data_IF_242962545139
#
_entry.id   IF_242962545139
#
_cell.length_a   1.000
_cell.length_b   1.000
_cell.length_c   1.000
_cell.angle_alpha   90.00
_cell.angle_beta   90.00
_cell.angle_gamma   90.00
#
_symmetry.space_group_name_H-M   'P 1'
#
loop_
_entity.id
_entity.type
_entity.pdbx_description
1 polymer ?
#
# COMPACT_ATOMS: atom_id res chain seq x y z
N UNK A 1 -24.39 15.27 -4.75
CA UNK A 1 -24.62 14.38 -4.14
C UNK A 1 -25.56 13.97 -3.09
N UNK A 2 -26.46 12.70 -3.57
CA UNK A 2 -27.73 12.75 -2.44
C UNK A 2 -27.06 11.83 -1.61
N UNK A 3 -26.62 12.00 -0.14
CA UNK A 3 -26.58 11.08 0.56
C UNK A 3 -27.14 10.11 1.40
N UNK A 4 -26.89 8.72 0.75
CA UNK A 4 -26.86 7.45 1.83
C UNK A 4 -27.92 6.83 2.55
N UNK A 5 -29.48 7.72 3.27
CA UNK A 5 -29.69 7.18 3.83
C UNK A 5 -32.06 7.01 3.57
N UNK A 6 -31.31 6.94 2.06
CA UNK A 6 -32.86 7.13 1.78
C UNK A 6 -33.02 5.54 0.82
N UNK A 7 -32.02 4.48 0.39
CA UNK A 7 -32.14 3.34 -0.18
C UNK A 7 -32.08 2.02 0.76
N UNK A 8 -33.14 1.90 0.29
CA UNK A 8 -33.48 0.10 1.21
C UNK A 8 -32.94 -0.98 0.42
N UNK A 9 -32.37 -2.09 1.05
CA UNK A 9 -31.87 -3.52 0.34
C UNK A 9 -33.85 -4.34 0.35
N UNK A 10 -33.41 -4.94 -1.00
CA UNK A 10 -34.83 -5.42 -0.91
C UNK A 10 -34.57 -7.14 -1.56
N UNK A 11 -33.31 -7.56 -1.21
CA UNK A 11 -33.09 -8.53 -1.69
C UNK A 11 -32.36 -9.02 -3.30
N UNK A 12 -31.01 -9.98 -3.53
CA UNK A 12 -31.10 -10.26 -4.94
C UNK A 12 -32.74 -10.71 -5.89
N UNK A 13 -32.42 -9.42 -7.01
CA UNK A 13 -33.81 -9.84 -7.77
C UNK A 13 -33.96 -10.89 -8.96
N UNK A 14 -32.27 -10.90 -9.15
CA UNK A 14 -32.14 -12.04 -10.49
C UNK A 14 -30.78 -12.52 -10.57
N UNK A 15 -30.40 -13.32 -11.18
CA UNK A 15 -28.36 -13.50 -11.86
C UNK A 15 -28.88 -13.08 -13.18
N UNK A 16 -27.51 -12.81 -13.95
CA UNK A 16 -27.28 -12.16 -15.36
C UNK A 16 -27.81 -13.17 -16.63
N UNK A 17 -27.73 -14.63 -15.92
CA UNK A 17 -28.27 -14.96 -16.77
C UNK A 17 -28.35 -16.93 -15.91
N UNK A 18 -28.80 -17.82 -16.32
CA UNK A 18 -29.19 -19.49 -15.47
C UNK A 18 -27.89 -20.10 -15.76
N UNK A 19 -26.90 -19.34 -16.19
CA UNK A 19 -25.73 -20.37 -16.27
C UNK A 19 -24.73 -18.80 -15.15
N UNK A 20 -25.08 -17.95 -14.72
CA UNK A 20 -24.01 -17.39 -14.26
C UNK A 20 -24.51 -17.24 -12.99
N UNK A 21 -23.78 -17.20 -11.39
CA UNK A 21 -23.92 -16.83 -10.46
C UNK A 21 -23.36 -15.44 -10.26
N UNK A 22 -23.33 -14.21 -11.00
CA UNK A 22 -23.31 -12.93 -11.18
C UNK A 22 -24.46 -12.24 -10.12
N UNK A 23 -24.68 -11.78 -9.36
CA UNK A 23 -25.73 -11.12 -8.56
C UNK A 23 -26.14 -10.09 -9.20
N UNK A 24 -27.63 -9.80 -9.35
CA UNK A 24 -27.99 -8.37 -9.14
C UNK A 24 -29.24 -8.06 -8.03
N UNK A 25 -28.16 -6.59 -7.55
CA UNK A 25 -28.98 -6.31 -6.15
C UNK A 25 -29.62 -5.26 -6.84
N UNK A 26 -30.31 -5.27 -5.72
CA UNK A 26 -32.26 -4.05 -6.09
C UNK A 26 -32.44 -3.52 -4.88
N UNK A 27 -32.53 -1.91 -4.84
CA UNK A 27 -32.78 -1.31 -3.73
C UNK A 27 -33.17 -0.45 -4.18
N UNK A 28 -34.08 0.06 -3.01
CA UNK A 28 -35.91 0.97 -3.01
C UNK A 28 -35.10 1.89 -2.44
N UNK A 29 -35.77 3.44 -3.26
CA UNK A 29 -35.43 4.66 -2.53
C UNK A 29 -36.94 5.10 -1.94
N UNK A 30 -36.87 5.21 -0.47
CA UNK A 30 -37.72 5.20 0.36
C UNK A 30 -38.07 7.17 0.20
N UNK A 31 -37.39 8.02 -0.22
CA UNK A 31 -37.60 8.81 -0.44
C UNK A 31 -38.67 9.49 -1.58
N UNK A 32 -38.29 8.50 -2.84
CA UNK A 32 -39.27 8.81 -4.61
C UNK A 32 -39.59 7.56 -4.80
N UNK A 33 -39.55 6.41 -4.42
CA UNK A 33 -40.00 5.48 -4.42
C UNK A 33 -38.98 4.26 -5.73
N UNK A 34 -38.12 5.32 -6.12
CA UNK A 34 -37.43 4.79 -7.41
C UNK A 34 -36.81 3.18 -6.84
N UNK A 35 -36.45 2.69 -8.15
CA UNK A 35 -35.71 1.56 -7.72
C UNK A 35 -34.55 1.46 -8.81
N UNK A 36 -33.03 0.41 -8.01
CA UNK A 36 -31.72 0.91 -8.57
C UNK A 36 -31.32 -0.46 -8.40
N UNK A 37 -31.18 -1.03 -9.93
CA UNK A 37 -30.55 -2.95 -9.92
C UNK A 37 -28.94 -2.35 -10.38
N UNK A 38 -28.07 -2.98 -10.08
CA UNK A 38 -26.45 -2.92 -9.74
C UNK A 38 -26.07 -4.28 -9.66
N UNK A 39 -25.03 -5.42 -10.72
CA UNK A 39 -24.41 -6.25 -10.34
C UNK A 39 -22.85 -5.81 -9.53
N UNK A 40 -22.90 -4.34 -9.13
CA UNK A 40 -21.81 -3.66 -8.05
C UNK A 40 -21.72 -4.01 -7.11
N UNK A 41 -21.08 -5.08 -6.03
CA UNK A 41 -21.32 -4.99 -4.61
C UNK A 41 -21.23 -3.82 -4.21
N UNK A 42 -20.78 -2.95 -4.64
CA UNK A 42 -19.63 -1.56 -3.85
C UNK A 42 -20.91 -0.31 -4.06
N UNK A 43 -21.54 -0.55 -4.98
CA UNK A 43 -22.87 0.57 -5.30
C UNK A 43 -23.96 0.15 -4.11
N UNK A 44 -24.44 -1.33 -4.61
CA UNK A 44 -25.30 -1.86 -3.87
C UNK A 44 -24.84 -1.51 -2.06
N UNK A 45 -23.90 -1.70 -1.69
CA UNK A 45 -23.34 -1.31 -0.09
C UNK A 45 -22.97 0.34 0.10
N UNK A 46 -22.38 0.50 -0.53
CA UNK A 46 -22.80 2.44 -0.64
C UNK A 46 -23.66 2.71 -0.22
N UNK A 47 -24.85 3.04 -1.32
CA UNK A 47 -26.71 2.71 -1.34
C UNK A 47 -27.20 2.81 -0.56
N UNK A 48 -27.25 1.29 0.27
CA UNK A 48 -28.10 0.71 0.93
C UNK A 48 -27.65 0.91 2.80
N UNK A 49 -26.90 1.97 2.58
CA UNK A 49 -26.27 1.93 4.04
C UNK A 49 -25.68 1.13 5.15
N UNK A 50 -25.66 -0.06 4.52
CA UNK A 50 -24.91 -1.14 4.83
C UNK A 50 -22.96 -1.07 5.12
N UNK A 51 -22.21 -0.39 4.28
CA UNK A 51 -21.28 -0.35 4.16
C UNK A 51 -20.18 0.48 5.92
N UNK A 52 -21.43 1.19 6.44
CA UNK A 52 -20.59 1.37 7.81
C UNK A 52 -20.41 0.54 9.03
N UNK A 53 -21.68 -0.97 8.71
CA UNK A 53 -21.50 -2.02 9.67
C UNK A 53 -20.39 -2.74 9.12
N UNK A 54 -19.28 -3.19 9.87
CA UNK A 54 -17.92 -4.22 9.50
C UNK A 54 -18.97 -5.60 9.20
N UNK A 55 -19.76 -5.82 9.41
CA UNK A 55 -20.16 -7.02 9.39
C UNK A 55 -20.80 -7.14 8.03
N UNK A 56 -20.91 -6.52 7.40
CA UNK A 56 -22.07 -6.37 5.63
C UNK A 56 -20.98 -5.55 4.63
N UNK A 57 -19.66 -5.29 5.12
CA UNK A 57 -18.75 -4.85 4.22
C UNK A 57 -18.48 -6.26 3.08
N UNK A 58 -17.86 -6.26 1.69
CA UNK A 58 -17.79 -6.62 0.80
C UNK A 58 -16.15 -7.26 1.49
N UNK A 59 -15.96 -8.59 1.25
CA UNK A 59 -14.84 -8.89 1.65
C UNK A 59 -14.11 -8.68 -0.04
N UNK A 60 -12.70 -8.53 0.83
CA UNK A 60 -11.48 -8.21 0.11
C UNK A 60 -11.43 -9.59 -1.14
N UNK A 61 -11.65 -10.12 -1.08
CA UNK A 61 -11.41 -11.44 -2.02
C UNK A 61 -12.89 -11.58 -3.08
N UNK A 62 -13.76 -11.23 -2.64
CA UNK A 62 -14.67 -11.01 -3.53
C UNK A 62 -14.75 -10.09 -4.66
N UNK A 63 -14.71 -8.76 -3.99
CA UNK A 63 -14.10 -7.66 -4.67
C UNK A 63 -12.91 -7.76 -5.81
N UNK A 64 -11.75 -8.60 -5.14
CA UNK A 64 -10.52 -8.51 -6.12
C UNK A 64 -11.60 -9.60 -7.20
N UNK A 65 -12.23 -10.93 -7.21
CA UNK A 65 -12.56 -11.56 -8.33
C UNK A 65 -13.37 -10.59 -9.07
N UNK A 66 -14.37 -9.13 -9.08
CA UNK A 66 -14.97 -8.44 -10.11
C UNK A 66 -14.13 -7.74 -10.56
N UNK A 67 -12.65 -7.16 -10.12
CA UNK A 67 -11.90 -6.52 -10.63
C UNK A 67 -11.91 -6.76 -12.46
N UNK A 68 -11.07 -6.04 -13.02
CA UNK A 68 -10.67 -6.40 -14.08
C UNK A 68 -9.07 -6.59 -14.76
N UNK A 69 -8.78 -7.59 -14.88
CA UNK A 69 -7.32 -7.28 -15.33
C UNK A 69 -6.58 -7.28 -16.64
N UNK A 70 -5.70 -6.61 -16.75
CA UNK A 70 -4.97 -6.16 -17.91
C UNK A 70 -3.42 -6.04 -17.64
N UNK A 71 -2.64 -6.55 -18.63
CA UNK A 71 -0.78 -6.83 -18.14
C UNK A 71 -0.29 -5.66 -19.24
N UNK A 72 -1.62 -5.23 -19.87
CA UNK A 72 -0.94 -3.96 -20.70
C UNK A 72 -1.06 -2.69 -19.80
N UNK A 73 0.05 -2.33 -19.59
CA UNK A 73 -0.16 -1.26 -18.71
C UNK A 73 0.10 0.54 -19.71
N UNK A 74 -0.31 1.13 -18.96
CA UNK A 74 -0.37 2.69 -20.00
C UNK A 74 0.78 3.20 -19.50
N UNK A 75 1.98 3.48 -20.74
CA UNK A 75 3.26 4.37 -20.94
C UNK A 75 2.94 5.88 -20.36
N UNK A 76 3.63 6.37 -20.57
CA UNK A 76 4.09 8.11 -20.44
C UNK A 76 3.36 9.00 -19.37
N UNK A 77 4.03 8.22 -18.12
CA UNK A 77 3.26 9.04 -16.74
C UNK A 77 3.66 10.07 -16.55
N UNK A 78 2.70 11.39 -16.43
CA UNK A 78 2.58 12.48 -16.15
C UNK A 78 2.28 12.75 -15.03
N UNK A 79 2.73 13.29 -13.79
CA UNK A 79 2.57 13.65 -12.23
C UNK A 79 2.18 14.80 -12.66
N UNK A 80 2.29 15.89 -13.11
CA UNK A 80 1.30 17.37 -13.26
C UNK A 80 -0.21 17.17 -13.99
N UNK A 81 -0.08 16.13 -14.72
CA UNK A 81 -2.30 15.65 -14.65
C UNK A 81 -2.75 15.40 -13.86
N UNK A 82 -2.38 15.19 -12.30
CA UNK A 82 -3.00 15.09 -11.26
C UNK A 82 -3.08 16.21 -10.54
N UNK A 83 -2.72 17.34 -11.12
CA UNK A 83 -2.87 19.14 -10.20
C UNK A 83 -1.63 19.36 -9.77
N UNK A 84 -1.37 20.59 -9.01
CA UNK A 84 -0.60 21.08 -8.62
C UNK A 84 -0.36 20.85 -7.00
N UNK A 85 -0.48 19.50 -6.64
CA UNK A 85 -0.54 19.46 -5.38
C UNK A 85 -1.94 19.27 -4.28
N UNK A 86 -1.90 19.35 -3.03
CA UNK A 86 -2.95 19.29 -1.91
C UNK A 86 -3.74 20.32 -1.97
N UNK A 87 -4.81 19.80 -2.77
CA UNK A 87 -6.45 20.66 -2.47
C UNK A 87 -7.44 20.64 -1.64
N UNK A 88 -7.95 21.73 -1.28
CA UNK A 88 -9.38 21.50 -0.41
C UNK A 88 -10.29 20.99 -1.11
N UNK A 89 -10.65 19.90 -1.05
CA UNK A 89 -11.50 19.00 -1.54
C UNK A 89 -13.21 19.02 -0.69
N UNK A 90 -12.93 19.17 0.18
CA UNK A 90 -14.33 19.08 0.87
C UNK A 90 -14.69 20.48 1.99
N UNK A 91 -14.04 21.36 1.06
CA UNK A 91 -14.29 23.12 1.05
C UNK A 91 -14.34 23.56 2.88
N UNK A 92 -13.02 22.68 3.31
CA UNK A 92 -13.02 23.16 5.11
C UNK A 92 -12.22 24.45 5.37
N UNK A 93 -11.55 24.77 3.79
CA UNK A 93 -10.28 25.77 3.87
C UNK A 93 -8.94 25.08 3.92
N UNK A 94 -8.71 23.76 4.51
CA UNK A 94 -7.27 23.40 4.67
C UNK A 94 -6.72 22.46 3.09
N UNK A 95 -5.68 22.66 2.86
CA UNK A 95 -5.37 21.46 2.20
C UNK A 95 -5.37 20.03 2.49
N UNK A 96 -5.74 19.19 1.82
CA UNK A 96 -6.23 17.60 1.46
C UNK A 96 -4.62 16.91 2.77
N UNK A 97 -3.24 17.41 2.64
CA UNK A 97 -1.79 16.77 3.03
C UNK A 97 -2.46 17.17 4.69
N UNK A 98 -2.97 18.19 4.94
CA UNK A 98 -3.14 18.19 6.58
C UNK A 98 -4.29 17.82 7.29
N UNK A 99 -5.28 18.03 6.53
CA UNK A 99 -6.41 16.87 6.38
C UNK A 99 -5.86 15.15 6.99
N UNK A 100 -5.43 14.90 5.90
CA UNK A 100 -5.34 13.55 6.08
C UNK A 100 -4.28 13.36 7.74
N UNK A 101 -3.20 14.18 7.91
CA UNK A 101 -2.33 14.10 8.93
C UNK A 101 -3.33 14.65 10.33
N UNK A 102 -4.16 15.51 10.28
CA UNK A 102 -4.79 15.56 11.07
C UNK A 102 -6.15 14.12 11.80
N UNK A 103 -6.45 13.80 10.63
CA UNK A 103 -7.12 12.62 11.27
C UNK A 103 -5.87 11.33 11.12
N UNK A 104 -5.01 11.07 11.00
CA UNK A 104 -4.18 9.85 11.27
C UNK A 104 -2.85 9.83 12.73
N UNK A 105 -2.45 10.84 12.58
CA UNK A 105 -1.92 11.61 13.59
C UNK A 105 -3.36 11.51 15.15
N UNK A 106 -1.73 10.42 16.25
CA UNK A 106 -2.74 10.79 17.94
C UNK A 106 -1.82 12.20 17.87
N UNK A 107 -2.81 12.90 18.90
CA UNK A 107 -2.51 14.06 19.28
C UNK A 107 -2.15 15.34 18.29
N UNK A 108 -2.76 15.31 17.33
CA UNK A 108 -1.99 16.16 16.57
C UNK A 108 -2.25 18.15 17.36
N UNK A 109 -1.12 18.51 17.07
CA UNK A 109 -1.15 20.05 17.22
C UNK A 109 -1.37 20.62 16.25
N UNK A 110 -2.03 21.85 16.13
CA UNK A 110 -2.05 23.07 14.85
C UNK A 110 -1.48 24.19 15.16
N UNK A 111 -0.92 24.25 13.94
CA UNK A 111 0.39 25.77 14.19
C UNK A 111 -0.95 27.02 14.28
N UNK A 112 -2.20 26.47 12.57
CA UNK A 112 -3.20 27.82 12.94
C UNK A 112 -4.48 27.00 12.52
N UNK A 113 -4.89 27.63 11.82
CA UNK A 113 -6.40 26.87 11.64
C UNK A 113 -6.15 25.49 10.82
N UNK A 114 -5.51 25.32 9.93
CA UNK A 114 -5.42 24.08 9.40
C UNK A 114 -4.02 23.12 9.48
N UNK A 115 -2.80 23.78 9.44
CA UNK A 115 -1.71 23.08 9.41
C UNK A 115 -1.29 22.49 10.62
N UNK A 116 -0.91 21.53 10.58
CA UNK A 116 -0.50 20.27 11.30
C UNK A 116 0.98 20.60 11.80
N UNK A 117 1.14 20.84 12.85
CA UNK A 117 2.81 21.12 13.11
C UNK A 117 3.27 19.89 14.09
N UNK A 118 2.70 19.06 14.52
CA UNK A 118 3.18 17.85 15.43
C UNK A 118 2.42 16.96 15.84
N UNK A 119 2.88 15.40 15.84
CA UNK A 119 1.79 14.40 16.64
C UNK A 119 2.46 12.82 16.49
N UNK A 120 1.55 12.16 16.49
CA UNK A 120 2.35 10.87 16.75
C UNK A 120 1.73 9.68 15.96
N UNK A 121 2.71 9.68 14.48
CA UNK A 121 2.23 8.25 13.84
C UNK A 121 2.74 7.01 14.31
N UNK A 122 1.39 6.35 14.50
CA UNK A 122 1.24 4.85 14.67
C UNK A 122 1.89 3.97 12.97
N UNK A 123 2.73 4.35 12.55
CA UNK A 123 3.09 3.92 11.14
C UNK A 123 2.44 2.42 10.94
N UNK A 124 1.40 2.57 9.85
CA UNK A 124 1.25 1.25 9.35
C UNK A 124 2.59 0.91 8.19
N UNK A 125 2.83 1.37 7.77
CA UNK A 125 3.98 0.34 6.83
C UNK A 125 5.47 -0.43 7.75
N UNK A 126 5.61 0.32 8.60
CA UNK A 126 6.74 -0.20 9.15
C UNK A 126 6.46 -0.72 10.61
N UNK A 127 5.20 -0.21 11.14
CA UNK A 127 4.79 -0.73 12.64
C UNK A 127 5.71 0.36 13.50
N UNK A 128 6.29 0.86 13.35
CA UNK A 128 6.90 1.78 14.31
C UNK A 128 6.36 3.03 14.84
N UNK A 129 6.56 3.67 15.95
CA UNK A 129 6.00 4.97 16.41
C UNK A 129 6.97 6.06 15.65
N UNK A 130 6.25 7.40 15.00
CA UNK A 130 6.90 8.04 14.88
C UNK A 130 6.40 9.55 15.27
N UNK A 131 7.26 10.33 16.27
CA UNK A 131 6.93 11.30 16.54
C UNK A 131 7.17 12.18 15.62
N UNK A 132 5.96 12.88 14.58
CA UNK A 132 6.05 13.79 13.58
C UNK A 132 6.31 15.12 14.16
N UNK A 133 7.03 16.09 13.46
CA UNK A 133 7.40 17.27 13.89
C UNK A 133 7.44 18.08 12.85
N UNK A 134 6.58 19.08 11.84
CA UNK A 134 6.56 19.46 11.31
C UNK A 134 8.09 20.37 10.62
N UNK A 135 8.57 19.66 9.55
CA UNK A 135 10.27 20.55 9.06
C UNK A 135 11.09 20.26 9.99
N UNK A 136 11.23 19.34 11.19
CA UNK A 136 11.91 18.78 11.93
C UNK A 136 13.43 18.40 11.55
N UNK A 137 13.45 17.45 10.00
CA UNK A 137 14.25 17.10 9.47
C UNK A 137 14.41 18.25 7.53
N UNK A 138 15.61 18.39 7.46
CA UNK A 138 15.47 18.93 6.14
C UNK A 138 15.18 18.29 4.77
N UNK A 139 14.85 17.40 4.72
CA UNK A 139 14.50 16.16 3.72
C UNK A 139 13.23 15.73 3.58
N UNK A 140 12.49 15.49 5.01
CA UNK A 140 11.48 14.36 4.73
C UNK A 140 10.21 14.91 5.47
N UNK A 141 9.96 16.71 6.11
CA UNK A 141 9.10 17.12 6.63
C UNK A 141 8.93 16.38 8.19
N UNK A 142 9.43 15.75 8.58
CA UNK A 142 9.79 15.32 9.67
C UNK A 142 9.23 13.83 9.69
N UNK A 143 9.97 13.51 8.71
CA UNK A 143 10.04 11.65 8.26
C UNK A 143 8.08 10.93 8.18
N UNK A 144 7.58 12.34 8.07
CA UNK A 144 6.12 11.57 7.65
C UNK A 144 5.52 12.22 6.07
N UNK A 145 5.25 10.78 5.60
CA UNK A 145 4.67 11.71 3.82
C UNK A 145 3.38 11.02 4.20
N UNK A 146 2.45 11.48 2.76
CA UNK A 146 1.52 10.99 2.59
C UNK A 146 1.58 10.37 1.71
N UNK A 147 0.99 9.16 1.76
CA UNK A 147 1.33 8.14 0.55
C UNK A 147 -0.36 8.25 -0.40
N UNK A 148 -0.17 7.93 -1.67
CA UNK A 148 -1.23 7.02 -2.69
C UNK A 148 -1.13 5.73 -2.15
N UNK A 149 -1.45 5.12 -1.66
CA UNK A 149 -1.52 3.95 -1.45
C UNK A 149 -1.50 3.04 -2.52
N UNK A 150 -2.24 3.00 -3.77
CA UNK A 150 -2.07 3.27 -5.28
C UNK A 150 -1.50 4.37 -6.01
N UNK A 151 -0.44 4.06 -5.89
CA UNK A 151 0.44 5.82 -6.58
C UNK A 151 -0.15 6.36 -7.95
N UNK A 152 -0.09 7.51 -8.01
CA UNK A 152 -0.64 8.16 -8.83
C UNK A 152 0.25 7.67 -10.57
N UNK A 153 1.41 6.86 -9.97
CA UNK A 153 2.43 6.53 -11.87
C UNK A 153 1.33 5.33 -11.86
N UNK A 154 1.05 4.27 -10.81
CA UNK A 154 0.47 2.93 -10.90
C UNK A 154 -0.90 2.89 -11.35
N UNK A 155 -1.65 4.31 -10.82
CA UNK A 155 -3.11 4.61 -11.51
C UNK A 155 -3.27 5.05 -12.90
N UNK A 156 -2.16 5.83 -13.01
CA UNK A 156 -2.24 6.09 -14.71
C UNK A 156 -1.77 4.85 -15.31
N UNK A 157 -0.89 3.97 -15.01
CA UNK A 157 -0.80 2.80 -16.16
C UNK A 157 -1.78 1.82 -16.00
N UNK A 158 -2.80 1.81 -15.28
CA UNK A 158 -4.23 0.93 -14.74
C UNK A 158 -5.28 1.38 -15.14
N UNK A 159 -5.82 2.59 -15.37
CA UNK A 159 -6.55 3.03 -16.20
C UNK A 159 -6.91 4.49 -15.97
N UNK A 160 -5.76 5.09 -15.54
CA UNK A 160 -6.21 6.98 -14.71
C UNK A 160 -5.81 7.70 -15.93
N UNK A 161 -4.65 7.20 -17.05
CA UNK A 161 -4.64 8.22 -17.77
C UNK A 161 -5.48 8.63 -18.79
N UNK A 162 -6.79 7.63 -18.86
CA UNK A 162 -7.78 8.12 -20.14
C UNK A 162 -9.09 8.91 -19.42
N UNK A 163 -8.91 9.10 -18.10
CA UNK A 163 -9.44 10.45 -16.82
C UNK A 163 -9.48 11.99 -17.56
N UNK A 164 -10.89 12.58 -17.19
CA UNK A 164 -10.11 13.98 -17.38
C UNK A 164 -9.30 14.12 -16.23
N UNK A 165 -9.17 15.43 -16.07
CA UNK A 165 -7.95 16.41 -15.20
C UNK A 165 -8.91 16.84 -14.10
N UNK A 166 -10.15 16.50 -14.12
CA UNK A 166 -10.87 16.31 -12.33
C UNK A 166 -10.88 15.76 -11.67
N UNK A 167 -10.69 14.40 -12.37
CA UNK A 167 -11.01 12.85 -12.12
C UNK A 167 -9.78 12.78 -11.49
N UNK A 168 -8.68 13.04 -12.44
CA UNK A 168 -7.13 13.01 -11.59
C UNK A 168 -7.13 13.67 -10.24
N UNK A 169 -6.78 14.82 -10.17
CA UNK A 169 -6.85 15.77 -8.91
C UNK A 169 -8.01 15.29 -8.29
N UNK A 170 -9.16 14.67 -8.05
CA UNK A 170 -9.96 14.23 -7.62
C UNK A 170 -9.41 12.62 -6.77
N UNK A 171 -9.10 11.84 -7.65
CA UNK A 171 -8.24 10.70 -6.81
C UNK A 171 -7.00 11.21 -6.38
N UNK A 172 -5.98 12.25 -6.63
CA UNK A 172 -5.25 12.40 -5.89
C UNK A 172 -5.26 13.29 -4.39
N UNK A 173 -6.65 13.81 -4.09
CA UNK A 173 -6.98 14.25 -3.18
C UNK A 173 -7.67 13.38 -2.30
N UNK A 174 -8.31 12.17 -2.78
CA UNK A 174 -8.95 11.55 -1.79
C UNK A 174 -8.98 10.64 -0.45
N UNK A 175 -8.98 11.02 0.42
CA UNK A 175 -8.30 10.37 1.29
C UNK A 175 -8.62 8.63 1.43
N UNK A 176 -9.75 8.29 1.03
CA UNK A 176 -9.61 6.80 0.57
C UNK A 176 -8.57 5.91 -0.08
N UNK A 177 -8.16 7.25 -0.83
CA UNK A 177 -6.52 6.61 -1.17
C UNK A 177 -5.31 7.09 -0.34
N UNK A 178 -5.32 8.20 0.47
CA UNK A 178 -4.21 8.88 0.47
C UNK A 178 -4.04 7.81 2.54
N UNK A 179 -2.29 8.06 3.03
CA UNK A 179 -2.42 7.40 4.39
C UNK A 179 -1.48 8.51 4.89
N UNK A 180 -1.09 8.79 6.18
CA UNK A 180 0.11 9.30 6.47
C UNK A 180 0.90 8.42 6.94
N UNK A 181 2.28 8.25 6.26
CA UNK A 181 3.48 6.87 6.32
C UNK A 181 4.70 7.26 6.69
N UNK A 182 5.69 6.52 7.09
CA UNK A 182 7.05 6.55 6.88
C UNK A 182 7.60 7.11 5.96
N UNK A 183 8.18 7.84 5.56
CA UNK A 183 8.99 8.79 4.43
C UNK A 183 9.69 7.61 3.84
N UNK A 184 10.55 6.63 4.52
CA UNK A 184 11.50 6.39 4.30
C UNK A 184 11.39 4.83 3.09
N UNK A 185 9.93 3.93 3.54
CA UNK A 185 8.86 3.10 3.49
C UNK A 185 8.20 3.32 2.23
N UNK A 186 7.98 4.78 2.29
CA UNK A 186 7.47 5.79 0.54
C UNK A 186 7.99 5.57 -0.13
N UNK A 187 9.25 6.01 -0.15
CA UNK A 187 10.43 6.23 -0.93
C UNK A 187 10.82 4.81 -1.63
N UNK A 188 10.66 3.56 -1.16
CA UNK A 188 10.77 2.35 -1.07
C UNK A 188 9.58 2.18 -2.16
N UNK A 189 8.33 2.30 -1.56
CA UNK A 189 7.64 1.12 -2.31
C UNK A 189 7.31 2.39 -3.50
N UNK A 190 7.98 3.30 -3.89
CA UNK A 190 7.56 3.90 -5.44
C UNK A 190 6.32 4.12 -5.99
N UNK A 191 6.21 3.08 -7.18
CA UNK A 191 4.90 3.18 -8.02
C UNK A 191 4.50 1.55 -8.08
N UNK A 192 5.48 0.74 -7.30
CA UNK A 192 5.30 -0.80 -7.20
C UNK A 192 3.73 -1.03 -6.90
N UNK A 193 3.10 -2.29 -7.81
CA UNK A 193 2.20 -2.71 -7.15
C UNK A 193 1.97 -3.97 -6.16
N UNK A 194 1.24 -4.22 -5.39
CA UNK A 194 0.99 -5.17 -4.60
C UNK A 194 1.98 -6.71 -4.80
N UNK A 195 2.50 -6.66 -6.10
CA UNK A 195 3.13 -7.85 -6.41
C UNK A 195 4.73 -7.78 -6.16
N UNK A 196 4.88 -6.41 -5.85
CA UNK A 196 6.20 -5.90 -6.17
C UNK A 196 6.84 -5.23 -4.69
N UNK A 197 5.82 -4.72 -3.76
CA UNK A 197 6.07 -4.40 -2.53
C UNK A 197 4.97 -4.16 -1.80
N UNK A 198 5.18 -4.61 -0.50
CA UNK A 198 4.27 -4.59 0.83
C UNK A 198 4.96 -3.99 1.80
N UNK A 199 4.35 -3.46 3.14
CA UNK A 199 4.45 -3.35 3.79
C UNK A 199 5.34 -4.01 4.70
N UNK A 200 6.34 -3.71 5.19
CA UNK A 200 7.85 -4.31 6.27
C UNK A 200 6.63 -4.99 7.19
N UNK A 201 5.87 -3.90 7.84
CA UNK A 201 4.78 -4.79 8.75
C UNK A 201 4.15 -5.98 8.21
N UNK A 202 4.25 -6.95 8.63
CA UNK A 202 3.49 -8.00 8.17
C UNK A 202 1.55 -8.33 8.90
N UNK A 203 1.84 -7.67 10.04
CA UNK A 203 0.45 -7.42 10.40
C UNK A 203 -0.76 -6.93 9.64
N UNK A 204 0.31 -5.44 9.43
CA UNK A 204 -0.67 -4.27 8.20
C UNK A 204 -0.81 -5.02 6.80
N UNK A 205 0.29 -6.35 6.12
CA UNK A 205 -0.06 -6.41 4.95
C UNK A 205 -1.87 -6.82 4.91
N UNK A 206 -2.95 -7.43 5.29
CA UNK A 206 -3.84 -7.73 4.44
C UNK A 206 -5.15 -6.73 4.29
N UNK A 207 -4.79 -5.13 5.57
CA UNK A 207 -5.42 -3.98 5.21
C UNK A 207 -4.88 -3.28 4.12
N UNK A 208 -3.78 -3.16 4.13
CA UNK A 208 -2.74 -2.65 3.20
C UNK A 208 -3.39 -3.25 1.43
N UNK A 209 -3.62 -4.62 1.17
CA UNK A 209 -3.81 -5.00 -0.03
C UNK A 209 -5.54 -5.23 0.25
N UNK A 210 -6.19 -4.74 1.14
CA UNK A 210 -7.25 -5.02 0.92
C UNK A 210 -8.03 -3.01 0.69
N UNK A 211 -7.24 -2.72 0.74
CA UNK A 211 -7.28 -0.87 0.11
C UNK A 211 -6.86 -0.61 -0.97
N UNK A 212 -5.93 -1.10 -1.25
CA UNK A 212 -5.68 -1.47 -2.53
C UNK A 212 -6.42 -1.93 -3.55
N UNK A 213 -7.12 -3.27 -3.26
CA UNK A 213 -8.48 -3.77 -3.92
C UNK A 213 -9.57 -3.01 -4.10
N UNK A 214 -10.16 -1.73 -2.69
CA UNK A 214 -11.11 -1.42 -2.85
C UNK A 214 -10.67 0.11 -3.68
N UNK A 215 -9.88 0.35 -3.32
CA UNK A 215 -9.35 2.08 -4.42
C UNK A 215 -9.49 1.35 -5.70
N UNK A 216 -8.54 0.07 -6.58
CA UNK A 216 -8.67 -0.08 -8.00
C UNK A 216 -10.22 -0.04 -7.91
N UNK A 217 -11.59 -0.82 -7.35
CA UNK A 217 -12.84 -1.20 -7.32
C UNK A 217 -13.24 0.34 -7.88
N UNK A 218 -13.24 1.14 -6.64
CA UNK A 218 -13.96 2.68 -6.39
C UNK A 218 -13.45 3.42 -7.60
N UNK A 219 -12.20 3.35 -8.30
CA UNK A 219 -11.55 4.12 -9.55
C UNK A 219 -12.05 3.27 -10.64
N UNK A 220 -12.45 2.00 -10.46
CA UNK A 220 -12.26 1.38 -12.07
C UNK A 220 -10.93 1.16 -12.34
N UNK A 221 -9.89 0.92 -12.22
CA UNK A 221 -8.50 0.77 -12.48
C UNK A 221 -8.62 -0.91 -12.58
N UNK A 222 -7.43 -1.30 -13.46
CA UNK A 222 -7.01 -2.77 -13.83
C UNK A 222 -5.72 -3.29 -12.64
N UNK A 223 -5.83 -4.74 -12.80
CA UNK A 223 -5.24 -5.09 -11.99
C UNK A 223 -4.50 -6.23 -13.07
N UNK A 224 -2.88 -6.06 -12.93
CA UNK A 224 -2.12 -7.11 -13.89
C UNK A 224 -2.46 -8.93 -13.11
N UNK A 225 -2.32 -9.59 -14.04
CA UNK A 225 -2.29 -10.97 -13.96
C UNK A 225 -1.47 -11.10 -12.45
N UNK A 226 -0.16 -11.26 -12.60
CA UNK A 226 0.90 -10.94 -11.31
C UNK A 226 0.21 -10.32 -9.85
N UNK A 227 -0.17 -8.95 -10.26
CA UNK A 227 -0.81 -8.41 -9.03
C UNK A 227 -2.03 -8.94 -8.20
N UNK A 228 -2.92 -9.26 -9.07
CA UNK A 228 -4.05 -10.17 -8.42
C UNK A 228 -3.29 -11.31 -8.13
N UNK A 229 -2.86 -12.41 -7.92
CA UNK A 229 -2.21 -13.54 -7.76
C UNK A 229 -1.50 -13.37 -6.03
N UNK A 230 -0.68 -12.17 -6.50
CA UNK A 230 -0.10 -11.93 -5.05
C UNK A 230 -0.92 -10.91 -3.97
N UNK A 231 -2.46 -10.51 -4.21
CA UNK A 231 -3.24 -9.92 -3.62
C UNK A 231 -3.84 -11.08 -3.11
N UNK A 232 -4.46 -12.18 -4.14
CA UNK A 232 -5.25 -13.59 -3.70
C UNK A 232 -4.37 -14.64 -2.94
N UNK A 233 -3.06 -14.76 -2.76
CA UNK A 233 -2.21 -15.27 -1.74
C UNK A 233 -2.03 -14.36 -0.56
N UNK A 234 -2.00 -12.96 -0.47
CA UNK A 234 -2.27 -12.40 0.89
C UNK A 234 -3.38 -12.76 1.72
N UNK A 235 -4.88 -12.61 0.50
CA UNK A 235 -5.96 -12.76 1.20
C UNK A 235 -6.20 -14.14 1.35
N UNK A 236 -5.51 -14.79 1.01
CA UNK A 236 -5.61 -16.43 1.65
C UNK A 236 -5.02 -16.11 2.80
N UNK A 237 -4.35 -16.10 3.79
CA UNK A 237 -3.81 -15.69 4.73
C UNK A 237 -4.48 -14.97 5.99
N UNK A 238 -6.35 -14.41 5.35
CA UNK A 238 -6.64 -13.41 6.08
C UNK A 238 -8.25 -13.80 5.48
N UNK A 239 -8.93 -14.98 5.00
CA UNK A 239 -10.21 -14.56 4.34
C UNK A 239 -11.32 -14.16 4.63
N UNK A 240 -11.64 -13.22 5.98
CA UNK A 240 -12.22 -12.47 6.40
C UNK A 240 -11.82 -10.52 6.24
N UNK A 241 -11.00 -11.02 5.74
CA UNK A 241 -10.49 -9.21 5.53
C UNK A 241 -11.25 -8.65 4.54
N UNK A 242 -12.09 -7.77 4.88
CA UNK A 242 -13.14 -6.41 4.05
C UNK A 242 -12.35 -5.51 3.62
N UNK A 243 -12.94 -4.76 2.45
CA UNK A 243 -12.31 -3.87 2.18
C UNK A 243 -12.49 -2.60 2.91
N UNK A 244 -11.89 -1.53 3.16
CA UNK A 244 -12.19 -0.62 4.06
C UNK A 244 -13.62 0.42 3.70
N UNK A 245 -14.40 0.58 4.14
CA UNK A 245 -15.36 1.70 3.73
C UNK A 245 -15.24 3.42 3.38
N UNK A 246 -15.90 3.77 2.60
CA UNK A 246 -15.06 5.36 1.80
C UNK A 246 -15.47 6.33 3.00
N UNK A 247 -16.35 5.74 4.24
CA UNK A 247 -16.62 6.62 5.34
C UNK A 247 -15.51 6.71 6.50
N UNK A 248 -14.89 5.24 6.48
CA UNK A 248 -13.89 5.05 7.45
C UNK A 248 -12.30 4.56 7.04
N UNK A 249 -11.91 5.86 6.79
CA UNK A 249 -10.98 6.29 5.62
C UNK A 249 -9.10 6.54 6.96
N UNK A 250 -9.62 6.27 7.77
CA UNK A 250 -8.57 6.08 8.61
C UNK A 250 -7.31 4.60 8.47
N UNK A 251 -6.29 5.26 9.48
CA UNK A 251 -5.72 3.91 9.39
C UNK A 251 -6.41 2.78 10.38
N UNK A 252 -6.20 1.61 10.10
CA UNK A 252 -7.34 0.88 11.01
C UNK A 252 -6.18 0.54 12.23
N UNK A 253 -6.21 0.55 12.77
CA UNK A 253 -5.35 -0.53 14.28
C UNK A 253 -5.09 -1.86 13.55
N UNK A 254 -4.04 -1.87 14.29
CA UNK A 254 -3.20 -2.81 13.79
C UNK A 254 -4.14 -4.24 14.90
N UNK A 255 -5.21 -5.00 14.26
CA UNK A 255 -4.85 -6.19 14.87
C UNK A 255 -4.04 -7.26 15.23
N UNK A 256 -3.86 -7.00 16.20
CA UNK A 256 -2.45 -8.33 16.74
C UNK A 256 -2.66 -9.51 15.89
N UNK A 257 -2.06 -9.78 15.20
CA UNK A 257 -1.69 -11.63 14.83
C UNK A 257 -2.72 -12.45 15.36
N UNK A 258 -3.42 -12.84 15.36
CA UNK A 258 -4.39 -13.97 15.96
C UNK A 258 -3.21 -15.36 16.28
N UNK A 259 -2.51 -15.92 17.23
CA UNK A 259 -1.80 -17.09 17.25
C UNK A 259 -2.54 -17.77 16.43
N UNK A 260 -1.54 -18.63 15.38
CA UNK A 260 -2.17 -19.64 14.13
C UNK A 260 -2.25 -20.28 15.52
N UNK A 261 -3.20 -21.30 14.81
CA UNK A 261 -3.79 -22.79 15.52
C UNK A 261 -2.69 -23.38 16.21
N UNK A 262 -2.37 -23.88 16.96
CA UNK A 262 -1.50 -24.94 17.36
C UNK A 262 -1.04 -26.20 16.63
N UNK A 263 -0.16 -26.22 15.68
CA UNK A 263 0.34 -27.37 15.18
C UNK A 263 0.19 -28.69 16.05
N UNK A 264 -0.82 -29.64 15.52
CA UNK A 264 -1.31 -30.68 16.13
C UNK A 264 0.22 -31.60 16.35
N UNK A 265 -0.02 -32.48 17.48
CA UNK A 265 1.49 -33.05 18.63
C UNK A 265 1.68 -33.97 17.17
N UNK A 266 3.04 -33.41 16.48
CA UNK A 266 3.87 -34.85 15.63
C UNK A 266 4.14 -35.96 16.29
N UNK A 267 4.38 -36.78 15.93
CA UNK A 267 4.90 -37.84 17.39
C UNK A 267 6.41 -37.83 17.34
N UNK A 268 6.92 -37.97 18.49
CA UNK A 268 8.12 -37.52 18.72
C UNK A 268 9.37 -38.39 18.12
N UNK A 269 10.28 -37.51 17.86
CA UNK A 269 11.70 -37.94 17.33
C UNK A 269 12.52 -38.95 18.23
N UNK A 270 12.68 -39.92 17.41
CA UNK A 270 13.67 -40.67 17.64
C UNK A 270 15.27 -39.94 17.77
N UNK A 271 16.45 -40.75 18.77
CA UNK A 271 17.36 -39.50 18.87
C UNK A 271 18.31 -39.30 17.39
N UNK A 272 18.82 -37.99 17.08
CA UNK A 272 19.96 -38.15 15.98
C UNK A 272 21.33 -37.59 16.42
N UNK A 273 22.60 -37.92 16.40
CA UNK A 273 23.76 -37.08 16.85
C UNK A 273 23.89 -35.90 16.47
N UNK A 274 25.25 -35.90 16.79
CA UNK A 274 25.77 -34.49 16.95
C UNK A 274 26.56 -33.26 15.90
N UNK A 275 26.06 -32.10 15.64
CA UNK A 275 26.18 -31.48 14.26
C UNK A 275 27.20 -31.07 13.49
N UNK A 276 27.32 -31.27 12.26
CA UNK A 276 28.04 -30.93 11.14
C UNK A 276 27.50 -29.62 10.46
N UNK A 277 28.37 -28.89 10.96
CA UNK A 277 28.48 -27.14 10.62
C UNK A 277 28.55 -26.90 9.04
N UNK A 278 27.61 -26.43 8.25
CA UNK A 278 27.13 -25.86 7.07
C UNK A 278 27.47 -24.43 6.67
N UNK A 279 28.39 -23.98 5.92
CA UNK A 279 28.96 -22.80 5.24
C UNK A 279 28.63 -21.29 5.12
N UNK A 280 29.27 -20.21 5.95
CA UNK A 280 28.78 -18.73 5.24
C UNK A 280 28.70 -18.44 3.92
N UNK A 281 28.23 -17.28 3.68
CA UNK A 281 27.91 -16.41 2.43
C UNK A 281 29.14 -16.28 2.09
N UNK A 282 29.64 -16.35 0.46
CA UNK A 282 30.43 -16.17 -0.18
C UNK A 282 30.63 -15.06 -0.86
N UNK A 283 31.97 -14.04 -0.56
CA UNK A 283 32.27 -12.64 -0.93
C UNK A 283 32.07 -12.31 -2.51
N UNK A 284 31.84 -11.42 -3.03
CA UNK A 284 31.65 -11.00 -4.84
C UNK A 284 33.17 -10.23 -4.42
N UNK A 285 33.84 -10.57 -5.45
CA UNK A 285 35.14 -10.29 -5.94
C UNK A 285 35.48 -9.69 -7.16
N UNK A 286 36.02 -8.25 -7.11
CA UNK A 286 35.85 -7.54 -8.27
C UNK A 286 37.09 -7.73 -9.14
N UNK A 287 37.17 -7.93 -10.55
CA UNK A 287 38.20 -8.00 -11.06
C UNK A 287 39.10 -7.06 -11.87
N UNK A 288 40.24 -6.89 -12.20
CA UNK A 288 40.47 -5.68 -13.20
C UNK A 288 41.11 -4.81 -12.18
N UNK A 289 41.14 -4.62 -11.14
CA UNK A 289 41.19 -3.45 -10.24
C UNK A 289 43.12 -3.08 -10.25
N UNK A 290 43.07 -1.90 -10.01
CA UNK A 290 44.29 -0.88 -10.15
C UNK A 290 45.42 -0.95 -8.58
N UNK A 291 46.21 -1.81 -7.99
CA UNK A 291 46.76 -1.57 -7.12
C UNK A 291 46.90 0.00 -6.79
N UNK A 292 46.46 0.20 -5.49
CA UNK A 292 46.28 2.14 -4.85
C UNK A 292 45.33 2.55 -5.50
N UNK A 293 44.46 2.22 -5.89
CA UNK A 293 43.48 3.00 -6.78
C UNK A 293 42.35 2.94 -4.54
N UNK A 294 41.29 3.97 -5.41
CA UNK A 294 40.04 3.69 -4.77
C UNK A 294 39.57 2.69 -4.08
N UNK A 295 38.50 2.17 -3.19
CA UNK A 295 37.92 0.94 -3.41
C UNK A 295 36.44 1.24 -1.83
N UNK A 296 35.67 0.53 -2.20
CA UNK A 296 34.54 0.68 -1.18
C UNK A 296 33.95 -0.75 -1.46
N UNK A 297 33.56 -1.38 -0.87
CA UNK A 297 33.54 -0.93 0.95
C UNK A 297 34.46 -1.78 0.97
N UNK A 298 34.88 -0.98 2.74
CA UNK A 298 35.72 -1.74 3.40
C UNK A 298 35.74 -3.12 3.50
N UNK A 299 37.16 -3.71 3.45
CA UNK A 299 36.94 -5.19 3.19
C UNK A 299 36.75 -5.84 2.25
N UNK A 300 36.04 -5.31 1.06
CA UNK A 300 36.02 -6.00 -0.50
C UNK A 300 37.58 -6.44 -1.25
N UNK A 301 37.27 -7.57 -1.83
CA UNK A 301 38.28 -8.15 -2.51
C UNK A 301 37.92 -7.99 -3.98
N UNK A 302 39.33 -7.71 -4.31
CA UNK A 302 39.55 -7.48 -5.71
C UNK A 302 40.43 -8.39 -6.68
N UNK A 303 40.55 -8.48 -7.87
CA UNK A 303 41.96 -8.86 -8.11
C UNK A 303 42.79 -8.03 -9.04
N UNK A 304 44.03 -7.77 -9.25
CA UNK A 304 44.50 -6.85 -9.82
C UNK A 304 45.11 -7.25 -11.52
N UNK A 305 44.86 -6.14 -12.30
CA UNK A 305 44.71 -6.18 -13.63
C UNK A 305 46.13 -6.40 -14.01
N UNK A 306 46.98 -6.37 -13.81
CA UNK A 306 48.63 -6.76 -14.26
C UNK A 306 48.69 -7.78 -13.70
N UNK A 307 48.70 -8.31 -12.46
CA UNK A 307 49.80 -9.42 -11.51
C UNK A 307 48.60 -10.53 -11.47
N UNK A 308 46.67 -10.36 -11.32
CA UNK A 308 45.95 -11.21 -11.12
C UNK A 308 46.26 -11.31 -9.24
N UNK A 309 46.81 -10.90 -9.00
CA UNK A 309 46.90 -11.18 -7.08
C UNK A 309 45.63 -10.35 -6.78
N UNK A 310 45.23 -11.01 -5.47
CA UNK A 310 44.18 -10.70 -4.60
C UNK A 310 44.43 -9.55 -3.62
N UNK A 311 43.72 -8.35 -3.94
CA UNK A 311 43.90 -7.06 -3.21
C UNK A 311 42.55 -6.89 -2.41
N UNK A 312 42.74 -6.26 -1.12
CA UNK A 312 41.66 -5.90 0.12
C UNK A 312 41.08 -4.56 0.39
N UNK A 313 40.13 -4.04 0.53
CA UNK A 313 40.08 -2.65 0.47
C UNK A 313 40.28 -2.35 2.20
N UNK A 314 41.31 -1.35 1.59
CA UNK A 314 41.50 -1.22 3.60
C UNK A 314 41.88 0.57 3.69
N UNK A 315 41.98 0.54 4.62
CA UNK A 315 42.84 2.49 4.82
C UNK A 315 44.08 2.48 4.49
N UNK A 316 44.38 3.67 3.94
CA UNK A 316 45.82 3.95 4.31
C UNK A 316 46.08 5.05 5.59
N UNK A 317 47.36 5.28 5.99
CA UNK A 317 47.75 6.25 6.94
C UNK A 317 46.83 7.45 7.04
N UNK A 318 46.19 8.05 5.75
CA UNK A 318 45.52 9.19 5.79
C UNK A 318 43.75 8.77 5.91
N UNK A 319 43.53 7.86 6.14
CA UNK A 319 42.57 7.02 6.39
C UNK A 319 41.64 7.28 5.03
N UNK A 320 42.03 6.85 4.29
CA UNK A 320 41.44 6.81 2.58
C UNK A 320 41.42 5.07 2.41
N UNK A 321 40.23 4.64 2.07
CA UNK A 321 39.76 3.23 1.50
C UNK A 321 40.76 3.14 0.02
N UNK A 322 41.55 2.16 0.14
CA UNK A 322 42.64 1.66 -1.27
C UNK A 322 42.74 0.17 -1.36
N UNK A 323 42.80 -0.04 -2.77
CA UNK A 323 43.25 -1.28 -2.69
C UNK A 323 44.89 -1.78 -1.84
N UNK A 324 44.66 -2.61 -1.09
CA UNK A 324 46.20 -2.92 -0.37
C UNK A 324 45.98 -4.46 -0.23
N UNK A 325 47.56 -4.99 -0.45
CA UNK A 325 47.38 -6.49 -0.34
C UNK A 325 47.27 -6.70 1.11
#
# INVERSE_FOLDING_TARGET
>A
MVTVHQWQYEGVAWHVSDSSNIPVYRLYNTANGEHLWTTNPLEYQVLGGTASDPANRAKAADVLAGLKTNDTLAPGYVRTAFGDGWVDVDGNGCGTCDDILSRDLTNPTKLDTCRIGSGVLHDPYTGSTISFTRGSDDDNDGGVQIDHVVALSNAWKTGANAWSSEQRIKYANDPYVLLAVDDQANQDKRDYAADKWLPANTGYRCNYVARQIGIKAKYSLNVTNAERAAMSQMLASCPAQTVPAESDTAIPPVSKPSPLPAPSPNPSPSPSPSPNLAPSPKPNVQNGITPGAFCSPEGAKGIGKKNGVTYTCKRDNAGRLRWRR
#
